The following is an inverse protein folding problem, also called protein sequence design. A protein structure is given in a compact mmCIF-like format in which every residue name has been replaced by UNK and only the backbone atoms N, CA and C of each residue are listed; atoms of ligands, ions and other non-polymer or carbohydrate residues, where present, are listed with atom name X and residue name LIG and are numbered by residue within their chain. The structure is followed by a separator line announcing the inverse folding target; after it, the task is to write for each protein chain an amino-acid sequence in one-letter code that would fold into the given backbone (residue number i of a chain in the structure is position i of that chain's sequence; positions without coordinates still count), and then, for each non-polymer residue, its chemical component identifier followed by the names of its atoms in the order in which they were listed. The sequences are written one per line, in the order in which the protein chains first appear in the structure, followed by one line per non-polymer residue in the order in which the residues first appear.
data_IF_432716640420
#
_entry.id   IF_432716640420
#
_cell.length_a   1.000
_cell.length_b   1.000
_cell.length_c   1.000
_cell.angle_alpha   90.00
_cell.angle_beta   90.00
_cell.angle_gamma   90.00
#
_symmetry.space_group_name_H-M   'P 1'
#
loop_
_entity.id
_entity.type
_entity.pdbx_description
1 polymer ?
#
# COMPACT_ATOMS: atom_id res chain seq x y z
N UNK A 1 29.17 -2.52 -5.22
CA UNK A 1 28.05 -3.07 -4.46
C UNK A 1 27.33 -3.75 -5.69
N UNK A 2 26.69 -4.63 -6.02
CA UNK A 2 25.75 -4.95 -6.95
C UNK A 2 24.75 -4.32 -6.96
N UNK A 3 24.23 -3.32 -7.99
CA UNK A 3 23.06 -2.28 -7.75
C UNK A 3 21.87 -2.90 -8.45
N UNK A 4 20.98 -3.76 -7.08
CA UNK A 4 19.96 -4.02 -7.15
C UNK A 4 18.56 -3.07 -7.43
N UNK A 5 19.10 -1.96 -6.97
CA UNK A 5 17.86 -0.98 -7.06
C UNK A 5 17.64 -0.46 -8.43
N UNK A 6 18.50 -0.78 -9.71
CA UNK A 6 18.26 -0.58 -10.83
C UNK A 6 17.23 -1.69 -11.63
N UNK A 7 17.59 -3.46 -11.38
CA UNK A 7 16.93 -4.03 -11.49
C UNK A 7 14.90 -3.63 -10.84
N UNK A 8 15.17 -3.13 -9.58
CA UNK A 8 13.73 -3.15 -9.15
C UNK A 8 12.99 -2.03 -9.67
N UNK A 9 13.50 -0.91 -10.07
CA UNK A 9 12.64 0.77 -10.66
C UNK A 9 13.00 0.16 -11.99
N UNK A 10 13.68 -0.85 -12.58
CA UNK A 10 13.19 -1.28 -13.85
C UNK A 10 11.89 -1.21 -14.32
N UNK A 11 11.90 -2.66 -13.18
CA UNK A 11 10.62 -3.53 -12.88
C UNK A 11 9.57 -2.99 -12.72
N UNK A 12 9.63 -1.61 -11.76
CA UNK A 12 8.43 -0.71 -11.53
C UNK A 12 8.04 0.00 -12.70
N UNK A 13 9.03 0.58 -13.60
CA UNK A 13 8.48 1.81 -14.90
C UNK A 13 7.86 0.21 -15.70
N UNK A 14 8.78 -1.03 -15.65
CA UNK A 14 8.01 -2.00 -16.71
C UNK A 14 6.51 -2.63 -15.98
N UNK A 15 6.26 -2.96 -15.16
CA UNK A 15 4.87 -2.71 -14.49
C UNK A 15 4.15 -1.63 -14.87
N UNK A 16 4.27 -0.58 -14.35
CA UNK A 16 3.53 1.13 -15.16
C UNK A 16 3.00 1.16 -16.34
N UNK A 17 4.35 0.77 -17.15
CA UNK A 17 4.24 0.90 -18.12
C UNK A 17 3.02 -0.46 -18.73
N UNK A 18 3.30 -1.38 -18.47
CA UNK A 18 2.59 -2.26 -18.90
C UNK A 18 0.42 -2.01 -18.24
N UNK A 19 0.30 -1.85 -17.31
CA UNK A 19 -0.92 -1.69 -16.73
C UNK A 19 -1.04 -0.21 -17.47
N UNK A 20 -0.33 0.94 -17.90
CA UNK A 20 -1.36 1.90 -18.97
C UNK A 20 -1.46 1.36 -19.82
N UNK A 21 -1.03 0.53 -20.87
CA UNK A 21 -1.56 -0.60 -21.78
C UNK A 21 0.02 0.75 -23.35
N UNK A 22 1.31 1.31 -22.08
CA UNK A 22 2.36 1.39 -23.22
C UNK A 22 3.12 0.72 -23.22
N UNK A 23 4.01 1.12 -24.49
CA UNK A 23 5.11 0.23 -24.84
C UNK A 23 6.36 0.44 -23.57
N UNK A 24 6.79 -0.44 -23.84
CA UNK A 24 8.25 -0.44 -23.37
C UNK A 24 9.54 0.42 -23.98
N UNK A 25 10.05 1.45 -23.16
CA UNK A 25 10.72 2.36 -23.74
C UNK A 25 12.16 2.44 -22.91
N UNK A 26 12.16 1.55 -22.20
CA UNK A 26 13.48 1.78 -20.84
C UNK A 26 14.48 1.78 -21.82
N UNK A 27 14.98 1.05 -22.46
CA UNK A 27 16.54 1.28 -23.22
C UNK A 27 16.34 2.85 -23.72
N UNK A 28 15.73 3.73 -24.54
CA UNK A 28 15.57 4.79 -24.68
C UNK A 28 15.38 5.76 -23.87
N UNK A 29 15.07 5.17 -22.18
CA UNK A 29 15.45 6.55 -21.16
C UNK A 29 16.35 6.13 -20.05
N UNK A 30 16.73 5.14 -20.00
CA UNK A 30 17.35 4.15 -18.93
C UNK A 30 19.34 4.65 -19.53
N UNK A 31 19.66 5.70 -18.84
CA UNK A 31 21.26 6.06 -18.98
C UNK A 31 21.88 5.78 -17.48
N UNK A 32 22.48 4.47 -17.85
CA UNK A 32 23.42 3.70 -16.50
C UNK A 32 24.42 4.90 -16.77
N UNK A 33 25.26 5.60 -17.54
CA UNK A 33 26.88 5.85 -17.17
C UNK A 33 26.37 7.78 -16.77
N UNK A 34 25.31 8.02 -16.58
CA UNK A 34 25.21 9.36 -16.15
C UNK A 34 24.13 9.62 -14.95
N UNK A 35 23.36 8.62 -15.13
CA UNK A 35 22.28 8.82 -14.15
C UNK A 35 22.33 7.54 -12.75
N UNK A 36 21.64 7.83 -11.38
CA UNK A 36 21.11 6.94 -10.81
C UNK A 36 19.96 6.17 -10.89
N UNK A 37 19.78 4.95 -10.45
CA UNK A 37 18.57 4.39 -10.62
C UNK A 37 17.10 5.40 -10.03
N UNK A 38 17.10 6.23 -9.57
CA UNK A 38 16.34 7.19 -8.64
C UNK A 38 15.67 7.90 -10.31
N UNK A 39 16.90 9.12 -10.55
CA UNK A 39 16.85 9.58 -11.55
C UNK A 39 16.35 9.30 -12.82
N UNK A 40 17.24 8.11 -12.91
CA UNK A 40 16.83 7.35 -14.16
C UNK A 40 15.02 6.99 -13.87
N UNK A 41 14.17 6.18 -13.28
CA UNK A 41 12.91 6.06 -13.16
C UNK A 41 12.46 7.34 -12.65
N UNK A 42 12.68 8.37 -11.99
CA UNK A 42 11.81 9.83 -12.03
C UNK A 42 11.68 10.17 -13.32
N UNK A 43 12.82 10.20 -14.38
CA UNK A 43 12.88 10.96 -15.69
C UNK A 43 11.90 9.88 -16.57
N UNK A 44 12.11 8.36 -16.60
CA UNK A 44 11.09 7.59 -17.25
C UNK A 44 9.41 8.00 -17.10
N UNK A 45 9.06 8.53 -15.51
CA UNK A 45 7.92 8.84 -15.42
C UNK A 45 7.87 10.31 -15.82
N UNK A 46 8.31 10.80 -15.42
CA UNK A 46 8.49 12.59 -16.01
C UNK A 46 8.27 12.89 -17.30
N UNK A 47 8.73 12.09 -18.16
CA UNK A 47 9.42 12.51 -19.88
C UNK A 47 8.38 11.88 -20.32
N UNK A 48 8.30 10.33 -19.80
CA UNK A 48 7.63 9.10 -20.97
C UNK A 48 6.09 9.04 -20.45
N UNK A 49 6.45 8.10 -19.08
CA UNK A 49 5.15 7.46 -18.70
C UNK A 49 3.52 8.91 -18.55
N UNK A 50 3.99 9.66 -17.71
CA UNK A 50 2.98 10.64 -17.33
C UNK A 50 2.83 11.41 -18.68
N UNK A 51 3.55 12.24 -19.23
CA UNK A 51 2.94 13.10 -20.84
C UNK A 51 1.84 12.12 -21.33
N UNK A 52 1.58 10.63 -21.52
CA UNK A 52 1.09 9.73 -22.38
C UNK A 52 -0.29 9.53 -21.97
N UNK A 53 -0.68 10.18 -20.30
CA UNK A 53 -1.97 9.81 -19.78
C UNK A 53 -2.58 11.30 -19.63
N UNK A 54 -3.94 10.86 -19.95
CA UNK A 54 -4.85 11.99 -20.15
C UNK A 54 -5.65 12.18 -18.66
N UNK A 55 -5.49 11.03 -17.30
CA UNK A 55 -6.15 10.95 -16.33
C UNK A 55 -4.76 10.56 -15.35
N UNK A 56 -5.65 11.33 -13.73
CA UNK A 56 -4.72 10.57 -12.90
C UNK A 56 -4.21 9.24 -12.60
N UNK A 57 -2.97 8.90 -12.35
CA UNK A 57 -1.89 7.97 -11.91
C UNK A 57 -1.96 7.80 -10.78
N UNK A 58 -2.54 6.19 -9.80
CA UNK A 58 -2.93 6.10 -8.43
C UNK A 58 -1.74 5.10 -8.68
N UNK A 59 -0.45 5.33 -7.53
CA UNK A 59 0.28 4.30 -7.48
C UNK A 59 0.05 3.76 -6.17
N UNK A 60 -0.41 2.92 -5.64
CA UNK A 60 -0.64 1.70 -4.66
C UNK A 60 0.73 1.19 -4.01
N UNK A 61 1.47 1.24 -2.95
CA UNK A 61 2.39 0.50 -2.20
C UNK A 61 1.93 -0.10 -1.24
N UNK A 62 1.86 -1.10 -1.56
CA UNK A 62 1.22 -2.21 -0.28
C UNK A 62 2.86 -3.17 0.45
N UNK A 63 2.13 -3.43 1.65
CA UNK A 63 3.44 -3.89 2.25
C UNK A 63 4.81 -3.53 2.03
N UNK A 64 5.05 -2.22 1.91
CA UNK A 64 6.19 -1.53 1.95
C UNK A 64 7.23 -1.26 3.10
N UNK A 65 6.79 -1.88 4.00
CA UNK A 65 7.62 -2.42 5.20
C UNK A 65 8.54 -3.51 4.89
N UNK A 66 8.15 -4.69 4.26
CA UNK A 66 9.00 -5.61 3.96
C UNK A 66 10.31 -5.24 3.15
N UNK A 67 10.44 -4.08 2.86
CA UNK A 67 11.85 -3.31 2.04
C UNK A 67 12.73 -2.72 3.23
N UNK A 68 12.34 -2.73 4.67
CA UNK A 68 13.06 -2.25 5.58
C UNK A 68 14.26 -2.64 5.74
N UNK A 69 14.26 -3.88 5.97
CA UNK A 69 15.42 -4.99 6.05
C UNK A 69 16.34 -4.40 5.10
N UNK A 70 16.29 -3.99 3.59
CA UNK A 70 17.13 -3.52 2.66
C UNK A 70 17.28 -1.77 3.30
N UNK A 71 18.11 -1.36 4.58
CA UNK A 71 18.24 -0.25 4.61
C UNK A 71 18.90 1.11 3.68
N UNK A 72 19.95 0.60 2.66
CA UNK A 72 20.50 1.72 1.64
C UNK A 72 19.49 1.49 0.36
N UNK A 73 18.73 0.74 0.38
CA UNK A 73 17.89 0.34 -1.00
C UNK A 73 16.41 1.48 -0.71
N UNK A 74 16.13 1.42 0.48
CA UNK A 74 14.80 1.35 1.20
C UNK A 74 14.72 3.23 1.49
N UNK A 75 15.71 3.91 2.45
CA UNK A 75 15.88 5.29 2.47
C UNK A 75 16.10 6.05 0.97
N UNK A 76 16.91 5.32 -0.19
CA UNK A 76 16.91 5.96 -1.26
C UNK A 76 15.38 6.13 -2.32
N UNK A 77 14.73 4.90 -2.21
CA UNK A 77 13.58 4.66 -3.07
C UNK A 77 12.25 5.67 -2.23
N UNK A 78 12.60 5.40 -0.67
CA UNK A 78 11.25 6.34 -0.11
C UNK A 78 11.68 7.87 -0.19
N UNK A 79 12.96 8.30 -0.25
CA UNK A 79 13.33 9.55 -0.81
C UNK A 79 12.81 10.27 -2.18
N UNK A 80 13.06 9.07 -2.81
CA UNK A 80 12.06 9.52 -4.23
C UNK A 80 10.86 9.69 -4.26
N UNK A 81 9.82 8.97 -3.59
CA UNK A 81 8.56 8.90 -3.58
C UNK A 81 8.45 10.09 -3.34
N UNK A 82 8.97 10.56 -1.94
CA UNK A 82 8.60 11.86 -1.23
C UNK A 82 9.05 12.83 -2.28
N UNK A 83 10.10 13.08 -3.21
CA UNK A 83 10.59 13.72 -4.36
C UNK A 83 9.22 14.17 -5.47
N UNK A 84 8.88 13.50 -5.80
CA UNK A 84 7.56 12.60 -6.40
C UNK A 84 6.58 13.51 -6.41
N UNK A 85 6.21 12.94 -4.73
CA UNK A 85 5.19 14.03 -3.74
C UNK A 85 5.02 15.49 -4.16
N UNK A 86 5.97 15.84 -3.99
CA UNK A 86 6.88 17.56 -3.22
C UNK A 86 6.86 18.09 -5.04
N UNK A 87 7.09 17.39 -6.04
CA UNK A 87 7.04 18.04 -7.25
C UNK A 87 6.08 17.81 -7.93
N UNK A 88 4.55 17.24 -7.32
CA UNK A 88 3.20 17.39 -7.93
C UNK A 88 2.53 18.25 -7.35
N UNK A 89 3.59 19.27 -6.43
CA UNK A 89 2.62 20.78 -5.65
C UNK A 89 3.21 21.76 -6.62
N UNK A 90 4.41 21.85 -7.48
CA UNK A 90 4.84 23.17 -8.54
C UNK A 90 4.36 22.45 -9.78
N UNK A 91 4.23 21.40 -10.27
CA UNK A 91 4.82 20.62 -11.99
C UNK A 91 3.28 19.85 -12.16
N UNK A 92 3.00 20.46 -13.31
CA UNK A 92 1.46 20.00 -13.89
C UNK A 92 2.00 18.55 -14.03
N UNK A 93 2.65 17.97 -14.95
CA UNK A 93 3.05 16.68 -15.51
C UNK A 93 2.89 15.71 -13.69
N UNK A 94 3.46 16.26 -13.05
CA UNK A 94 3.79 15.60 -11.50
C UNK A 94 2.14 15.55 -10.73
N UNK A 95 1.51 16.35 -10.78
CA UNK A 95 -0.07 16.74 -10.36
C UNK A 95 -0.76 15.49 -10.91
N UNK A 96 -0.93 15.07 -12.06
CA UNK A 96 -1.87 13.85 -11.92
C UNK A 96 -0.98 12.23 -11.04
N UNK A 97 0.16 12.21 -10.41
CA UNK A 97 0.39 10.98 -9.48
C UNK A 97 0.09 11.68 -8.69
N UNK A 98 -0.75 10.63 -7.97
CA UNK A 98 -1.14 10.14 -6.37
C UNK A 98 -0.20 8.83 -5.82
N UNK A 99 0.01 9.31 -4.50
CA UNK A 99 1.06 7.83 -3.77
C UNK A 99 0.13 7.58 -2.83
N UNK A 100 -0.08 6.21 -2.53
CA UNK A 100 -0.69 5.22 -1.51
C UNK A 100 0.23 4.67 -1.12
N UNK A 101 1.03 4.58 0.33
CA UNK A 101 1.61 4.01 0.89
C UNK A 101 1.20 3.09 2.17
N UNK A 102 1.13 2.05 2.03
CA UNK A 102 0.53 1.12 3.51
C UNK A 102 1.89 0.43 3.34
N UNK A 103 1.77 0.49 5.25
CA UNK A 103 2.90 -0.02 6.03
C UNK A 103 2.28 -0.77 7.65
N UNK A 104 2.73 -1.58 7.70
CA UNK A 104 2.59 -2.17 9.29
C UNK A 104 3.23 -1.34 10.17
N UNK A 105 2.84 -1.61 11.47
CA UNK A 105 3.48 -0.21 12.59
C UNK A 105 4.43 -1.20 13.18
N UNK A 106 4.66 -2.44 13.38
CA UNK A 106 5.30 -3.02 14.09
C UNK A 106 7.14 -3.02 13.65
N UNK A 107 7.71 -2.18 12.79
CA UNK A 107 9.03 -2.14 12.40
C UNK A 107 8.98 -0.44 11.55
N UNK A 108 9.13 0.41 12.99
CA UNK A 108 9.47 1.80 12.92
C UNK A 108 11.19 1.74 12.80
N UNK A 109 11.29 1.80 11.15
CA UNK A 109 13.04 2.02 11.58
C UNK A 109 13.06 3.72 11.44
N UNK A 110 14.29 4.19 12.50
CA UNK A 110 14.25 5.67 12.15
C UNK A 110 15.20 6.03 10.83
N UNK A 111 13.43 6.84 10.17
CA UNK A 111 14.24 7.40 8.94
C UNK A 111 14.79 8.71 9.06
N UNK A 112 15.44 9.00 8.39
CA UNK A 112 15.76 10.68 8.39
C UNK A 112 14.82 11.24 8.05
N UNK A 113 14.19 12.35 8.57
CA UNK A 113 12.85 13.36 8.43
C UNK A 113 12.67 13.85 7.17
N UNK A 114 14.02 14.26 6.78
CA UNK A 114 14.43 14.39 5.13
C UNK A 114 13.70 13.45 4.17
N UNK A 115 13.93 12.02 4.41
CA UNK A 115 14.12 10.97 3.60
C UNK A 115 12.62 10.42 3.70
N UNK A 116 11.61 10.61 4.83
CA UNK A 116 10.36 9.88 5.18
C UNK A 116 9.08 10.77 4.22
N UNK A 117 8.48 9.65 3.36
CA UNK A 117 7.45 10.42 2.57
C UNK A 117 5.83 10.28 4.27
N UNK A 118 5.95 9.33 5.16
CA UNK A 118 5.29 9.36 6.11
C UNK A 118 5.10 11.04 6.80
N UNK A 119 5.97 11.85 6.46
CA UNK A 119 5.81 12.96 7.30
C UNK A 119 5.34 13.98 6.10
N UNK A 120 5.03 13.62 4.83
CA UNK A 120 4.37 14.68 3.61
C UNK A 120 3.18 14.42 3.37
N UNK A 121 3.02 13.12 3.52
CA UNK A 121 1.32 12.85 3.05
C UNK A 121 0.26 12.84 4.32
N UNK A 122 -0.85 12.59 3.65
CA UNK A 122 -1.95 12.73 5.02
C UNK A 122 -1.65 11.23 5.80
N UNK A 123 -1.19 10.71 6.80
CA UNK A 123 -1.83 9.77 7.22
C UNK A 123 -2.94 9.30 7.40
N UNK A 124 -3.48 8.09 7.52
CA UNK A 124 -4.72 6.83 7.64
C UNK A 124 -4.56 6.17 8.13
N UNK A 125 -4.73 6.26 9.66
CA UNK A 125 -4.63 4.91 10.63
C UNK A 125 -5.68 4.14 10.56
N UNK A 126 -5.75 2.62 10.15
CA UNK A 126 -6.86 1.44 9.84
C UNK A 126 -6.74 0.82 11.58
N UNK A 127 -8.00 1.30 12.00
CA UNK A 127 -8.14 0.94 13.56
C UNK A 127 -8.91 -0.51 13.48
N UNK A 128 -8.83 -0.66 14.74
CA UNK A 128 -9.70 -1.67 14.65
C UNK A 128 -11.28 -1.27 14.80
N UNK A 129 -12.03 -2.54 14.21
CA UNK A 129 -13.56 -2.18 13.80
C UNK A 129 -14.37 -2.15 15.47
N UNK A 130 -15.40 -0.90 14.89
CA UNK A 130 -16.30 -0.73 16.08
C UNK A 130 -17.50 -2.20 16.22
N UNK A 131 -18.65 -1.97 17.34
CA UNK A 131 -19.60 -2.45 17.21
C UNK A 131 -20.24 -2.48 15.63
N UNK A 132 -20.51 -1.24 15.51
CA UNK A 132 -21.59 -0.79 14.65
C UNK A 132 -20.62 -1.13 12.97
N UNK A 133 -19.61 -1.10 12.58
CA UNK A 133 -19.05 -1.90 11.92
C UNK A 133 -18.95 -2.93 11.73
N UNK A 134 -18.85 -4.01 12.92
CA UNK A 134 -18.83 -5.47 12.89
C UNK A 134 -20.50 -5.97 12.18
N UNK A 135 -21.32 -4.93 13.21
CA UNK A 135 -22.71 -5.57 12.85
C UNK A 135 -23.23 -5.16 11.41
N UNK A 136 -22.59 -4.27 10.52
CA UNK A 136 -22.87 -3.59 9.34
C UNK A 136 -22.44 -4.81 8.79
N UNK A 137 -20.78 -5.56 8.70
CA UNK A 137 -19.79 -6.22 8.06
C UNK A 137 -20.54 -7.57 8.25
N UNK A 138 -21.58 -7.86 9.41
CA UNK A 138 -22.36 -9.25 9.65
C UNK A 138 -23.57 -9.38 8.94
N UNK A 139 -24.46 -8.01 8.38
CA UNK A 139 -25.21 -7.90 7.27
C UNK A 139 -25.17 -8.06 6.04
N UNK A 140 -23.62 -7.31 5.17
CA UNK A 140 -22.97 -7.73 4.03
C UNK A 140 -23.01 -9.58 4.26
N UNK A 141 -23.07 -10.04 4.60
CA UNK A 141 -22.75 -11.53 5.03
C UNK A 141 -23.87 -12.32 5.09
N UNK A 142 -25.36 -11.24 5.04
CA UNK A 142 -26.51 -11.96 4.86
C UNK A 142 -27.15 -12.65 6.58
N UNK A 143 -26.03 -12.15 7.71
CA UNK A 143 -26.32 -12.52 8.88
C UNK A 143 -27.26 -10.98 9.19
N UNK A 144 -28.44 -11.22 10.36
CA UNK A 144 -29.14 -10.41 10.57
C UNK A 144 -28.93 -10.53 12.32
N UNK A 145 -27.47 -9.95 12.93
CA UNK A 145 -26.99 -10.04 14.16
C UNK A 145 -27.75 -8.75 14.74
N UNK A 146 -28.04 -8.84 16.14
CA UNK A 146 -28.10 -8.62 17.19
C UNK A 146 -27.04 -7.78 18.32
N UNK A 147 -27.16 -7.16 18.96
CA UNK A 147 -25.55 -6.79 19.60
C UNK A 147 -25.35 -7.68 20.38
N UNK A 148 -25.72 -8.68 20.87
CA UNK A 148 -25.28 -9.97 21.68
C UNK A 148 -24.36 -10.55 20.74
N UNK A 149 -25.08 -10.64 19.62
CA UNK A 149 -23.92 -11.71 18.45
C UNK A 149 -22.51 -11.10 18.23
N UNK A 150 -22.48 -9.49 17.87
CA UNK A 150 -21.81 -8.88 17.77
C UNK A 150 -20.61 -8.57 19.56
N UNK A 151 -21.35 -8.59 20.44
CA UNK A 151 -20.76 -8.18 21.33
C UNK A 151 -19.89 -9.71 21.71
N UNK A 152 -20.87 -10.94 21.38
CA UNK A 152 -19.83 -12.28 21.73
C UNK A 152 -19.02 -12.42 20.86
N UNK A 153 -18.72 -11.89 19.42
CA UNK A 153 -17.64 -12.15 18.61
C UNK A 153 -16.34 -11.56 19.19
N UNK A 154 -16.81 -10.21 19.34
CA UNK A 154 -15.83 -9.03 19.95
C UNK A 154 -15.08 -9.40 21.21
N UNK A 155 -16.14 -9.86 22.19
CA UNK A 155 -15.43 -10.80 23.15
C UNK A 155 -14.38 -11.37 23.25
N UNK A 156 -13.85 -12.06 22.06
CA UNK A 156 -13.21 -13.56 21.46
C UNK A 156 -11.85 -12.68 20.90
N UNK A 157 -12.41 -12.00 19.94
CA UNK A 157 -10.99 -11.45 19.19
C UNK A 157 -11.07 -9.65 19.04
N UNK A 158 -11.57 -9.14 19.54
CA UNK A 158 -11.45 -7.71 20.07
C UNK A 158 -12.23 -6.98 18.91
N UNK A 159 -11.67 -6.01 18.08
CA UNK A 159 -12.33 -5.29 16.45
C UNK A 159 -11.07 -5.65 15.47
N UNK A 160 -10.74 -6.85 15.81
CA UNK A 160 -9.70 -7.03 15.07
C UNK A 160 -10.07 -7.45 13.11
N UNK A 161 -10.02 -6.76 12.41
CA UNK A 161 -10.64 -6.65 11.23
C UNK A 161 -10.35 -7.99 10.19
N UNK A 162 -9.35 -8.78 10.73
CA UNK A 162 -9.07 -10.35 9.88
C UNK A 162 -10.07 -11.03 10.64
N UNK A 163 -9.93 -10.93 12.04
CA UNK A 163 -10.57 -12.16 12.91
C UNK A 163 -11.72 -12.00 12.72
N UNK A 164 -12.63 -10.87 12.88
CA UNK A 164 -13.62 -10.44 12.73
C UNK A 164 -14.70 -11.35 11.64
N UNK A 165 -14.18 -10.76 10.17
CA UNK A 165 -14.63 -11.13 8.75
C UNK A 165 -14.18 -12.27 9.12
N UNK A 166 -12.85 -13.26 9.47
CA UNK A 166 -13.31 -15.03 9.23
C UNK A 166 -14.07 -15.59 10.47
N UNK A 167 -14.27 -14.67 11.37
CA UNK A 167 -15.11 -15.78 11.86
C UNK A 167 -16.81 -15.41 11.70
N UNK A 168 -17.35 -14.14 10.99
CA UNK A 168 -18.72 -13.52 10.39
C UNK A 168 -18.82 -14.51 9.26
N UNK A 169 -17.41 -14.74 8.38
CA UNK A 169 -17.88 -15.86 7.05
C UNK A 169 -17.93 -16.96 7.30
N UNK A 170 -17.25 -17.84 8.49
CA UNK A 170 -17.12 -18.89 8.83
C UNK A 170 -18.86 -19.44 9.36
N UNK A 171 -19.13 -18.38 9.68
CA UNK A 171 -20.96 -18.37 10.50
C UNK A 171 -21.41 -18.34 9.12
N UNK A 172 -21.45 -17.22 8.37
CA UNK A 172 -22.28 -17.53 7.52
C UNK A 172 -21.90 -18.64 6.33
N UNK A 173 -21.42 -18.95 6.37
CA UNK A 173 -21.14 -20.22 5.56
C UNK A 173 -21.98 -22.00 6.30
N UNK A 174 -22.24 -21.90 7.30
CA UNK A 174 -22.59 -22.23 8.47
C UNK A 174 -21.95 -24.16 8.96
N UNK A 175 -20.68 -22.99 8.74
CA UNK A 175 -19.39 -24.23 9.60
C UNK A 175 -19.28 -23.87 10.88
N UNK A 176 -19.44 -22.83 11.61
CA UNK A 176 -18.85 -22.73 13.09
C UNK A 176 -20.23 -21.82 13.47
N UNK A 177 -20.62 -21.49 14.51
CA UNK A 177 -21.93 -21.33 15.60
C UNK A 177 -20.96 -20.36 16.82
N UNK A 178 -21.58 -19.30 16.89
CA UNK A 178 -21.21 -18.48 18.39
C UNK A 178 -21.74 -19.19 19.91
N UNK A 179 -21.23 -20.12 19.67
CA UNK A 179 -21.42 -21.23 20.77
C UNK A 179 -19.91 -21.20 22.01
N UNK A 180 -19.70 -20.83 23.25
CA UNK A 180 -18.89 -20.72 24.56
C UNK A 180 -17.86 -21.61 24.17
N UNK A 181 -17.71 -22.89 23.66
CA UNK A 181 -16.92 -23.72 24.14
C UNK A 181 -15.73 -23.45 22.32
N UNK A 182 -15.00 -22.97 22.71
CA UNK A 182 -13.37 -22.75 21.54
C UNK A 182 -13.83 -22.62 20.40
N UNK A 183 -13.92 -21.02 20.10
CA UNK A 183 -13.19 -20.58 18.71
C UNK A 183 -11.90 -21.05 18.46
N UNK A 184 -11.56 -22.75 18.04
CA UNK A 184 -10.43 -22.89 17.51
C UNK A 184 -10.18 -22.03 16.26
N UNK A 185 -10.02 -20.91 15.89
CA UNK A 185 -8.76 -20.67 14.97
C UNK A 185 -7.38 -21.23 14.42
N UNK A 186 -7.82 -22.37 14.13
CA UNK A 186 -6.01 -23.06 13.52
C UNK A 186 -6.32 -22.50 12.25
#
# INVERSE_FOLDING_TARGET
MPNWDAPFLRWLCLQVSRELKLANQLENYWYTEIFGSNDNCTLYFEEYLLPQINCPLVLGLDDIDRLFSYREVIEDFLGMLRSWHEKGKIADVWRQLRLVVAHSTEVYIPLDINQSPFNAGVPLELTEFDPIQVKSLACFHGLNWNNSEVEKLMKMVCGHPYLIRLGIYEIACGKITLSCSAFKLV
#
